data_IF_782838188152
#
_entry.id   IF_782838188152
#
_cell.length_a   1.000
_cell.length_b   1.000
_cell.length_c   1.000
_cell.angle_alpha   90.00
_cell.angle_beta   90.00
_cell.angle_gamma   90.00
#
_symmetry.space_group_name_H-M   'P 1'
#
loop_
_entity.id
_entity.type
_entity.pdbx_description
1 polymer ?
#
# COMPACT_ATOMS: atom_id res chain seq x y z
N UNK A 1 2.31 11.03 13.06
CA UNK A 1 1.92 12.53 12.85
C UNK A 1 2.55 12.68 14.08
N UNK A 2 3.91 14.03 13.83
CA UNK A 2 4.33 14.34 15.01
C UNK A 2 3.94 15.93 15.25
N UNK A 3 3.18 16.89 14.23
CA UNK A 3 2.66 17.79 14.85
C UNK A 3 1.24 17.81 14.72
N UNK A 4 0.40 16.76 15.85
CA UNK A 4 -0.90 16.69 15.71
C UNK A 4 -2.33 17.40 16.22
N UNK A 5 -1.39 18.57 16.63
CA UNK A 5 -2.07 19.67 17.10
C UNK A 5 -2.54 21.19 16.11
N UNK A 6 -1.81 20.71 14.81
CA UNK A 6 -1.92 22.16 14.00
C UNK A 6 -2.21 20.83 12.39
N UNK A 7 -1.64 20.09 12.35
CA UNK A 7 -1.81 19.65 10.80
C UNK A 7 -2.85 18.50 11.33
N UNK A 8 -3.91 18.55 10.51
CA UNK A 8 -4.83 17.36 10.04
C UNK A 8 -4.73 16.58 8.66
N UNK A 9 -4.30 15.60 8.77
CA UNK A 9 -4.88 14.40 7.89
C UNK A 9 -6.13 14.46 7.36
N UNK A 10 -6.82 14.04 8.36
CA UNK A 10 -8.62 14.18 7.61
C UNK A 10 -8.96 15.20 7.06
N UNK A 11 -8.09 16.44 7.34
CA UNK A 11 -8.94 17.80 6.67
C UNK A 11 -8.64 17.75 4.92
N UNK A 12 -7.98 17.31 4.64
CA UNK A 12 -7.41 17.17 3.32
C UNK A 12 -8.14 15.40 2.16
N UNK A 13 -7.80 14.61 3.17
CA UNK A 13 -7.95 13.20 2.64
C UNK A 13 -9.39 12.48 3.08
N UNK A 14 -10.07 12.80 4.47
CA UNK A 14 -11.55 12.48 4.71
C UNK A 14 -12.59 13.52 5.20
N UNK A 15 -12.04 14.94 4.68
CA UNK A 15 -13.05 15.92 4.90
C UNK A 15 -13.71 16.22 6.28
N UNK A 16 -13.71 15.13 7.27
CA UNK A 16 -14.34 15.26 8.08
C UNK A 16 -13.82 16.42 9.57
N UNK A 17 -12.84 17.08 9.35
CA UNK A 17 -12.80 18.33 9.70
C UNK A 17 -11.77 19.56 8.80
N UNK A 18 -11.53 20.59 9.10
CA UNK A 18 -10.81 21.87 8.32
C UNK A 18 -9.90 22.61 9.10
N UNK A 19 -8.94 22.15 8.39
CA UNK A 19 -7.54 22.79 8.63
C UNK A 19 -7.60 24.46 8.15
N UNK A 20 -7.33 25.65 8.59
CA UNK A 20 -7.44 26.70 8.79
C UNK A 20 -5.97 27.71 8.47
N UNK A 21 -5.20 26.77 8.49
CA UNK A 21 -3.49 27.61 8.45
C UNK A 21 -2.72 26.44 8.14
N UNK A 22 -1.83 26.80 7.17
CA UNK A 22 -0.55 26.28 6.32
C UNK A 22 -0.14 25.39 7.31
N UNK A 23 0.11 23.97 7.05
CA UNK A 23 1.26 23.18 8.53
C UNK A 23 1.64 21.88 7.80
N UNK A 24 2.65 21.71 8.18
CA UNK A 24 3.51 20.11 7.76
C UNK A 24 3.48 19.36 9.10
N UNK A 25 3.77 17.63 8.65
CA UNK A 25 4.09 17.37 9.81
C UNK A 25 5.05 15.93 9.40
N UNK A 26 6.05 15.45 10.05
CA UNK A 26 6.16 14.18 9.75
C UNK A 26 5.86 13.24 10.06
N UNK A 27 5.44 12.52 9.54
CA UNK A 27 5.26 11.06 9.62
C UNK A 27 6.28 9.63 10.09
N UNK A 28 5.45 8.86 10.75
CA UNK A 28 5.88 7.68 10.88
C UNK A 28 5.63 6.48 11.19
N UNK A 29 5.22 5.14 10.46
CA UNK A 29 4.13 4.42 10.50
C UNK A 29 4.80 2.96 10.80
N UNK A 30 4.49 1.74 11.74
CA UNK A 30 4.85 0.76 10.97
C UNK A 30 3.45 -0.04 10.75
N UNK A 31 4.01 -0.76 9.63
CA UNK A 31 3.05 -1.76 9.35
C UNK A 31 3.47 -3.18 9.51
N UNK A 32 2.00 -4.01 9.46
CA UNK A 32 2.76 -5.41 9.33
C UNK A 32 1.04 -6.02 8.63
N UNK A 33 1.65 -6.96 7.77
CA UNK A 33 0.23 -7.41 6.73
C UNK A 33 0.55 -8.89 6.75
N UNK A 34 0.00 -10.09 6.67
CA UNK A 34 0.14 -11.45 6.46
C UNK A 34 -0.79 -11.47 5.53
N UNK A 35 -0.29 -12.08 4.23
CA UNK A 35 -1.43 -12.72 3.05
C UNK A 35 -1.22 -14.23 2.96
N UNK A 36 -2.09 -14.82 2.46
CA UNK A 36 -1.75 -16.57 2.37
C UNK A 36 -2.40 -16.78 0.82
N UNK A 37 -1.24 -17.06 0.00
CA UNK A 37 -1.61 -17.59 -1.34
C UNK A 37 -2.07 -18.68 -1.34
N UNK A 38 -3.45 -19.44 -2.18
CA UNK A 38 -3.78 -20.13 -2.31
C UNK A 38 -4.01 -21.03 -3.56
N UNK A 39 -3.00 -21.66 -4.15
CA UNK A 39 -2.73 -21.53 -5.88
C UNK A 39 -3.59 -23.44 -6.06
N UNK A 40 -4.79 -23.27 -6.79
CA UNK A 40 -5.51 -24.80 -7.02
C UNK A 40 -4.66 -24.80 -8.53
N UNK A 41 -3.82 -26.10 -8.31
CA UNK A 41 -2.64 -26.66 -8.91
C UNK A 41 -3.71 -27.34 -9.78
N UNK A 42 -4.46 -27.99 -9.52
CA UNK A 42 -5.21 -29.32 -10.31
C UNK A 42 -6.02 -28.39 -11.51
N UNK A 43 -6.83 -27.34 -11.23
CA UNK A 43 -7.47 -26.26 -12.17
C UNK A 43 -6.72 -25.70 -12.96
N UNK A 44 -5.12 -25.61 -12.56
CA UNK A 44 -4.04 -24.43 -13.17
C UNK A 44 -3.30 -25.40 -14.34
N UNK A 45 -3.05 -26.94 -13.90
CA UNK A 45 -2.58 -27.77 -14.92
C UNK A 45 -3.98 -28.31 -15.68
N UNK A 46 -4.83 -28.39 -15.41
CA UNK A 46 -5.87 -28.88 -16.16
C UNK A 46 -6.13 -26.50 -17.42
N UNK A 47 -6.34 -25.83 -17.46
CA UNK A 47 -6.28 -24.96 -18.00
C UNK A 47 -5.08 -24.52 -18.81
N UNK A 48 -3.96 -24.92 -18.32
CA UNK A 48 -3.05 -24.93 -19.07
C UNK A 48 -2.62 -26.06 -20.28
N UNK A 49 -2.97 -27.00 -19.86
CA UNK A 49 -3.29 -28.10 -20.90
C UNK A 49 -4.13 -27.93 -22.25
N UNK A 50 -5.42 -27.92 -21.49
CA UNK A 50 -6.55 -27.16 -22.63
C UNK A 50 -5.82 -26.02 -23.44
N UNK A 51 -5.51 -25.38 -23.19
CA UNK A 51 -5.04 -24.37 -23.73
C UNK A 51 -3.35 -24.32 -24.77
N UNK A 52 -2.60 -25.29 -24.48
CA UNK A 52 -1.37 -25.30 -24.57
C UNK A 52 -0.75 -26.47 -25.04
N UNK A 53 -2.06 -27.16 -24.41
CA UNK A 53 -1.31 -29.04 -24.70
C UNK A 53 -0.88 -29.94 -23.53
N UNK A 54 -0.88 -30.77 -23.47
CA UNK A 54 -0.49 -32.05 -22.51
C UNK A 54 0.94 -32.01 -21.75
N UNK A 55 1.66 -31.74 -23.57
CA UNK A 55 2.82 -31.88 -23.77
C UNK A 55 4.09 -30.89 -22.60
N UNK A 56 3.08 -29.62 -22.55
CA UNK A 56 3.82 -28.13 -22.54
C UNK A 56 3.54 -28.07 -20.78
N UNK A 57 2.14 -28.49 -20.54
CA UNK A 57 1.84 -28.71 -19.01
C UNK A 57 3.03 -29.75 -17.90
N UNK A 58 2.86 -30.84 -18.55
CA UNK A 58 3.92 -31.81 -18.16
C UNK A 58 5.50 -31.43 -18.09
N UNK A 59 6.06 -30.78 -19.33
CA UNK A 59 7.26 -29.81 -19.29
C UNK A 59 7.37 -29.11 -18.12
N UNK A 60 6.35 -28.02 -18.06
CA UNK A 60 6.64 -26.97 -17.30
C UNK A 60 6.00 -27.07 -15.82
N UNK A 61 5.21 -27.57 -15.18
CA UNK A 61 4.51 -27.84 -14.31
C UNK A 61 4.99 -29.28 -12.98
N UNK A 62 6.17 -29.41 -13.71
CA UNK A 62 7.34 -30.48 -12.43
C UNK A 62 7.17 -30.03 -10.98
N UNK A 63 7.16 -31.14 -10.18
CA UNK A 63 6.94 -31.77 -9.03
C UNK A 63 7.78 -30.72 -8.18
N UNK A 64 7.80 -29.82 -8.32
CA UNK A 64 9.13 -29.27 -7.45
C UNK A 64 7.91 -27.43 -6.98
N UNK A 65 6.89 -27.43 -7.77
CA UNK A 65 6.19 -26.31 -7.87
C UNK A 65 4.48 -26.47 -7.14
N UNK A 66 4.75 -27.63 -6.48
CA UNK A 66 3.18 -28.58 -6.26
C UNK A 66 3.31 -26.93 -4.62
N UNK A 67 3.88 -26.20 -4.62
CA UNK A 67 3.43 -25.40 -2.96
C UNK A 67 1.95 -24.99 -2.96
N UNK A 68 1.29 -26.02 -1.98
CA UNK A 68 -0.34 -25.62 -1.57
C UNK A 68 -0.87 -24.31 -1.43
N UNK A 69 0.34 -23.56 -0.88
CA UNK A 69 -0.24 -22.55 0.07
C UNK A 69 1.15 -21.86 0.21
N UNK A 70 1.22 -20.73 -0.05
CA UNK A 70 2.54 -19.72 0.50
C UNK A 70 2.33 -18.55 1.34
N UNK A 71 2.72 -18.57 2.66
CA UNK A 71 2.65 -17.35 3.30
C UNK A 71 3.43 -16.48 3.55
N UNK A 72 3.04 -15.29 3.06
CA UNK A 72 3.59 -14.08 2.70
C UNK A 72 3.55 -12.97 4.52
N UNK A 73 4.77 -12.66 5.09
CA UNK A 73 4.65 -11.99 6.73
C UNK A 73 5.72 -10.93 5.93
N UNK A 74 4.77 -9.49 5.77
CA UNK A 74 5.38 -8.42 5.72
C UNK A 74 5.17 -7.50 6.85
N UNK A 75 6.87 -6.93 7.16
CA UNK A 75 6.86 -5.84 8.39
C UNK A 75 7.84 -4.47 7.86
N UNK A 76 6.84 -3.49 7.84
CA UNK A 76 7.47 -2.50 7.14
C UNK A 76 7.64 -1.18 8.19
N UNK A 77 8.51 -0.44 8.04
CA UNK A 77 8.69 0.96 8.55
C UNK A 77 8.56 1.83 7.65
N UNK A 78 7.69 2.78 7.90
CA UNK A 78 7.64 3.73 7.11
C UNK A 78 7.92 5.58 7.67
N UNK A 79 8.62 6.06 6.86
CA UNK A 79 8.97 7.71 7.09
C UNK A 79 8.27 8.38 6.07
N UNK A 80 8.08 9.63 6.52
CA UNK A 80 7.39 10.86 5.39
C UNK A 80 7.59 12.13 5.92
N UNK A 81 6.67 13.18 4.83
CA UNK A 81 6.59 14.24 5.13
C UNK A 81 4.98 14.43 4.71
N UNK A 82 4.10 14.85 5.51
CA UNK A 82 3.04 15.60 4.43
C UNK A 82 2.57 17.16 5.02
N UNK A 83 2.15 17.97 4.26
CA UNK A 83 2.51 19.21 4.17
C UNK A 83 1.02 19.58 3.46
N UNK A 84 -0.06 20.75 4.16
CA UNK A 84 -1.38 21.06 3.96
C UNK A 84 -1.23 22.27 3.85
N UNK A 85 -1.18 22.90 2.73
CA UNK A 85 -1.50 24.14 1.73
C UNK A 85 -2.65 24.93 1.62
N UNK A 86 -3.24 25.96 2.96
CA UNK A 86 -4.40 26.45 3.20
C UNK A 86 -4.13 27.33 2.30
N UNK A 87 -4.49 27.85 1.00
CA UNK A 87 -4.21 28.95 -0.37
C UNK A 87 -5.32 29.79 -0.38
N UNK A 88 -6.65 29.58 0.26
CA UNK A 88 -8.11 29.96 -0.20
C UNK A 88 -8.63 29.74 0.96
N UNK A 89 -10.10 30.66 1.06
CA UNK A 89 -11.06 30.73 2.00
C UNK A 89 -11.58 29.41 2.01
N UNK A 90 -11.54 28.43 2.79
CA UNK A 90 -12.37 27.31 2.09
C UNK A 90 -11.37 25.93 1.69
N UNK A 91 -10.09 26.66 0.85
CA UNK A 91 -9.53 25.90 0.08
C UNK A 91 -8.27 25.08 0.57
N UNK A 92 -7.97 23.96 0.80
CA UNK A 92 -6.77 23.22 1.16
C UNK A 92 -6.53 22.37 -0.38
N UNK A 93 -5.08 22.36 -0.33
CA UNK A 93 -3.90 21.53 -1.24
C UNK A 93 -3.68 20.74 0.25
N UNK A 94 -3.16 19.41 -0.70
CA UNK A 94 -2.13 18.35 0.59
C UNK A 94 -1.22 18.11 -0.09
N UNK A 95 -0.29 17.34 0.09
CA UNK A 95 0.93 17.18 -0.88
C UNK A 95 1.46 15.87 1.06
N UNK A 96 1.81 14.44 0.48
CA UNK A 96 2.53 13.84 1.29
C UNK A 96 3.31 13.09 0.54
N UNK A 97 4.65 12.57 0.91
CA UNK A 97 5.16 11.81 0.40
C UNK A 97 5.45 10.74 1.47
N UNK A 98 5.73 9.40 1.57
CA UNK A 98 6.49 8.66 2.69
C UNK A 98 7.10 7.53 1.19
N UNK A 99 8.16 6.91 2.42
CA UNK A 99 9.23 5.49 1.88
C UNK A 99 8.85 4.76 3.35
N UNK A 100 8.45 3.84 2.78
CA UNK A 100 8.34 2.63 3.12
C UNK A 100 9.80 1.66 3.21
N UNK A 101 10.23 0.76 4.32
CA UNK A 101 11.15 -0.12 4.23
C UNK A 101 10.35 -1.10 4.83
N UNK A 102 10.28 -2.07 3.68
CA UNK A 102 9.70 -3.14 3.94
C UNK A 102 10.23 -4.49 3.93
N UNK A 103 10.06 -5.96 4.92
CA UNK A 103 10.65 -7.04 5.05
C UNK A 103 9.79 -8.20 5.09
N UNK A 104 9.98 -8.76 3.88
CA UNK A 104 9.39 -9.63 3.80
C UNK A 104 9.50 -11.30 3.40
N UNK A 105 8.82 -11.91 4.14
CA UNK A 105 9.39 -13.26 4.67
C UNK A 105 8.48 -14.12 3.57
N UNK A 106 8.38 -15.42 3.28
CA UNK A 106 7.89 -16.53 2.40
C UNK A 106 7.91 -17.44 3.72
N UNK A 107 6.96 -17.97 3.34
CA UNK A 107 6.74 -19.71 4.66
C UNK A 107 5.93 -20.41 3.67
N UNK A 108 7.12 -21.65 3.61
CA UNK A 108 6.39 -22.92 3.15
C UNK A 108 5.52 -23.64 4.32
N UNK A 109 4.73 -24.70 3.68
CA UNK A 109 3.84 -25.21 4.71
C UNK A 109 4.82 -26.41 5.17
N UNK A 110 5.36 -26.60 5.18
CA UNK A 110 6.75 -27.89 5.26
C UNK A 110 7.60 -26.54 6.72
N UNK A 111 7.76 -26.00 6.18
CA UNK A 111 8.95 -24.91 7.62
C UNK A 111 7.72 -24.83 8.83
N UNK A 112 7.95 -25.12 10.23
CA UNK A 112 7.42 -25.49 11.14
C UNK A 112 8.35 -24.26 11.94
N UNK A 113 9.41 -23.52 11.84
CA UNK A 113 10.52 -23.11 12.71
C UNK A 113 10.21 -21.90 12.81
N UNK A 114 9.93 -21.23 14.00
CA UNK A 114 9.62 -19.61 13.92
C UNK A 114 10.64 -18.84 13.80
N UNK A 115 10.60 -17.39 13.82
CA UNK A 115 11.01 -16.35 13.27
C UNK A 115 12.77 -16.81 14.20
N UNK A 116 13.43 -16.80 13.78
CA UNK A 116 15.04 -17.13 14.38
C UNK A 116 15.88 -15.74 13.40
N UNK A 117 16.48 -14.95 13.93
CA UNK A 117 16.92 -13.90 13.59
C UNK A 117 17.87 -14.08 12.85
N UNK A 118 18.54 -15.30 12.87
CA UNK A 118 19.77 -16.08 12.09
C UNK A 118 19.51 -16.56 10.35
N UNK A 119 17.99 -16.03 10.00
CA UNK A 119 17.43 -16.15 8.61
C UNK A 119 17.36 -14.68 7.92
N UNK A 120 17.99 -13.64 8.80
CA UNK A 120 17.85 -12.29 8.15
C UNK A 120 18.72 -11.79 6.98
N UNK A 121 17.95 -12.07 5.30
CA UNK A 121 18.67 -11.45 4.69
C UNK A 121 18.45 -10.79 4.07
N UNK A 122 19.89 -9.57 3.48
CA UNK A 122 19.02 -8.28 2.79
C UNK A 122 18.60 -8.48 1.64
N UNK A 123 17.89 -9.80 1.15
CA UNK A 123 17.70 -10.00 -0.42
C UNK A 123 16.08 -10.09 0.02
N UNK A 124 15.50 -10.10 1.19
CA UNK A 124 14.27 -9.41 1.63
C UNK A 124 13.51 -8.30 1.80
N UNK A 125 14.37 -7.14 1.81
CA UNK A 125 14.12 -6.02 1.54
C UNK A 125 13.19 -5.24 0.98
N UNK A 126 12.77 -4.68 0.75
CA UNK A 126 11.81 -3.94 -0.41
C UNK A 126 11.81 -2.41 0.15
N UNK A 127 11.39 -1.54 -0.72
CA UNK A 127 11.96 -0.13 -0.75
C UNK A 127 10.29 0.50 -1.37
N UNK A 128 9.20 0.58 -0.48
CA UNK A 128 8.12 1.25 -1.33
C UNK A 128 7.57 2.31 -0.91
N UNK A 129 7.45 2.97 -2.17
CA UNK A 129 7.04 4.83 -1.91
C UNK A 129 5.31 5.01 -2.07
N UNK A 130 4.91 6.07 -1.46
CA UNK A 130 3.64 6.07 -1.30
C UNK A 130 3.36 7.65 -1.65
N UNK A 131 3.17 8.03 -2.56
CA UNK A 131 2.92 9.59 -2.70
C UNK A 131 1.53 9.84 -2.99
N UNK A 132 0.67 11.07 -1.67
CA UNK A 132 -0.66 11.30 -1.94
C UNK A 132 -0.63 12.76 -2.02
N UNK A 133 -1.50 13.06 -3.02
CA UNK A 133 -2.14 14.40 -3.18
C UNK A 133 -3.24 14.92 -2.80
N UNK A 134 -3.92 15.63 -2.99
CA UNK A 134 -5.33 16.42 -2.78
C UNK A 134 -5.50 17.89 -2.76
N UNK A 135 -6.92 17.88 -3.26
CA UNK A 135 -7.26 19.55 -3.05
C UNK A 135 -8.50 19.43 -2.77
N UNK A 136 -9.25 19.95 -2.24
CA UNK A 136 -10.57 19.84 -1.60
C UNK A 136 -11.17 21.40 -1.04
N UNK A 137 -12.09 21.75 -1.28
CA UNK A 137 -13.01 22.72 -0.67
C UNK A 137 -13.98 22.53 -0.13
N UNK A 138 -13.78 22.82 1.88
CA UNK A 138 -14.95 22.54 2.52
C UNK A 138 -15.36 23.29 3.38
N UNK A 139 -16.41 24.13 3.32
CA UNK A 139 -17.70 24.86 4.12
C UNK A 139 -18.16 24.57 5.26
N UNK A 140 -17.28 23.14 5.72
CA UNK A 140 -18.25 22.58 6.70
C UNK A 140 -19.50 22.04 6.29
N UNK A 141 -20.73 22.52 5.36
CA UNK A 141 -21.67 21.56 5.00
C UNK A 141 -21.27 21.00 3.84
N UNK A 142 -20.89 21.89 2.54
CA UNK A 142 -20.38 21.13 1.53
C UNK A 142 -19.76 20.70 1.60
N UNK A 143 -18.50 19.76 0.65
CA UNK A 143 -17.14 19.91 0.43
C UNK A 143 -17.35 18.78 -0.74
N UNK A 144 -16.35 19.44 -1.87
CA UNK A 144 -16.03 18.80 -2.92
C UNK A 144 -14.32 18.52 -2.76
N UNK A 145 -13.78 17.99 -3.73
CA UNK A 145 -12.53 17.79 -4.11
C UNK A 145 -12.04 16.27 -5.20
N UNK A 146 -10.51 16.59 -4.98
CA UNK A 146 -10.11 15.30 -5.45
C UNK A 146 -8.54 14.78 -4.97
N UNK A 147 -8.93 13.46 -5.07
CA UNK A 147 -7.07 13.09 -4.30
C UNK A 147 -6.70 12.24 -4.96
N UNK A 148 -4.86 11.55 -5.16
CA UNK A 148 -4.33 11.46 -6.01
C UNK A 148 -3.53 10.54 -4.83
N UNK A 149 -3.31 9.27 -4.96
CA UNK A 149 -2.35 8.24 -4.65
C UNK A 149 -2.20 7.14 -5.21
N UNK A 150 -0.19 7.40 -5.17
CA UNK A 150 0.37 6.47 -5.96
C UNK A 150 1.57 5.68 -5.41
N UNK A 151 1.81 4.60 -5.76
CA UNK A 151 2.16 3.45 -4.77
C UNK A 151 3.84 3.02 -5.97
N UNK A 152 4.36 3.74 -5.23
CA UNK A 152 5.54 2.23 -6.44
C UNK A 152 6.31 0.91 -5.39
N UNK A 153 6.50 0.11 -5.93
CA UNK A 153 6.81 -1.39 -4.99
C UNK A 153 7.67 -1.33 -6.21
N UNK A 154 9.22 -1.58 -5.71
CA UNK A 154 10.60 -2.17 -5.69
C UNK A 154 10.15 -3.88 -5.47
N UNK A 155 10.60 -4.70 -6.30
CA UNK A 155 10.29 -5.88 -5.67
C UNK A 155 11.88 -6.30 -6.56
N UNK A 156 13.00 -6.91 -5.66
CA UNK A 156 14.49 -7.57 -6.09
C UNK A 156 14.54 -8.69 -5.77
N UNK A 157 14.90 -9.68 -6.52
CA UNK A 157 15.08 -10.92 -6.73
C UNK A 157 16.65 -11.44 -7.44
N UNK A 158 17.44 -12.26 -7.31
CA UNK A 158 18.58 -12.52 -7.84
C UNK A 158 18.20 -13.06 -9.15
N UNK A 159 16.72 -13.45 -9.55
CA UNK A 159 16.45 -14.04 -10.90
C UNK A 159 14.94 -13.16 -11.50
N UNK A 160 14.72 -12.03 -10.76
CA UNK A 160 13.54 -11.64 -10.88
C UNK A 160 13.12 -10.09 -10.52
N UNK A 161 13.69 -8.75 -11.39
CA UNK A 161 13.28 -7.68 -10.70
C UNK A 161 12.17 -6.95 -11.38
N UNK A 162 11.48 -6.59 -10.69
CA UNK A 162 10.04 -5.97 -10.75
C UNK A 162 9.54 -4.68 -10.30
N UNK A 163 9.06 -3.70 -11.02
CA UNK A 163 8.79 -2.06 -10.27
C UNK A 163 7.82 -2.14 -10.97
N UNK A 164 6.68 -2.02 -9.79
CA UNK A 164 5.60 -1.69 -10.20
C UNK A 164 4.60 -0.60 -9.53
N UNK A 165 4.42 0.22 -10.66
CA UNK A 165 3.71 1.66 -9.97
C UNK A 165 2.24 1.61 -10.14
N UNK A 166 1.15 2.12 -9.26
CA UNK A 166 -0.21 1.80 -9.93
C UNK A 166 -0.93 3.07 -8.51
N UNK A 167 -1.59 3.55 -9.11
CA UNK A 167 -2.32 4.92 -8.41
C UNK A 167 -3.91 4.92 -8.72
N UNK A 168 -4.50 6.09 -7.68
CA UNK A 168 -5.96 5.93 -7.90
C UNK A 168 -5.40 7.98 -7.77
N UNK A 169 -6.99 7.72 -8.88
CA UNK A 169 -7.37 9.49 -8.83
C UNK A 169 -9.16 9.17 -7.93
N UNK A 170 -9.54 10.10 -7.38
CA UNK A 170 -10.23 10.20 -6.77
C UNK A 170 -11.43 11.68 -6.86
N UNK A 171 -12.25 11.43 -7.57
CA UNK A 171 -12.91 12.57 -7.38
C UNK A 171 -14.47 12.82 -6.18
N UNK A 172 -14.90 13.73 -5.78
CA UNK A 172 -15.58 13.38 -4.93
C UNK A 172 -16.49 14.88 -4.31
N UNK A 173 -18.16 14.85 -4.43
CA UNK A 173 -18.74 15.61 -3.68
C UNK A 173 -19.74 14.96 -2.17
N UNK A 174 -19.57 15.97 -1.54
CA UNK A 174 -20.26 15.56 -0.52
C UNK A 174 -20.99 16.98 0.63
N UNK A 175 -22.14 16.12 1.17
CA UNK A 175 -22.51 16.67 2.05
C UNK A 175 -22.72 16.33 3.53
N UNK A 176 -22.18 17.56 5.11
CA UNK A 176 -22.23 16.50 5.79
C UNK A 176 -23.56 17.23 6.84
N UNK A 177 -24.21 15.97 6.95
CA UNK A 177 -25.76 16.24 7.48
C UNK A 177 -25.44 16.14 9.40
N UNK A 178 -25.63 16.91 9.95
CA UNK A 178 -25.66 16.96 11.42
C UNK A 178 -24.96 17.97 11.63
N UNK A 179 -25.70 18.62 13.29
CA UNK A 179 -24.98 19.63 14.06
C UNK A 179 -23.99 19.71 14.56
N UNK A 180 -22.32 20.05 13.63
CA UNK A 180 -21.41 20.63 14.39
C UNK A 180 -20.76 21.71 15.89
N UNK A 181 -20.57 20.83 16.83
CA UNK A 181 -20.50 21.59 17.62
C UNK A 181 -19.02 22.29 17.71
#
# INVERSE_FOLDING_TARGET
IFNHKRFSYPAAFSQSTIQRRSCGSALCGIGYTQHTLSIDWEKLNSLVADRLGKDVADKYMDTDLKMKKVKYTDIAFSGGYAYNWVFAHNWLAAASLSVALGYKRAWDDSDHEGFTLKDFTFQNFNIDGVGRFGIVWNNMRWYYGANCIVHTYNYHKPKFSTNNMFGSLNIYIGVNFGRQK
#
